data_IF_201536215698
#
_entry.id   IF_201536215698
#
_cell.length_a   1.000
_cell.length_b   1.000
_cell.length_c   1.000
_cell.angle_alpha   90.00
_cell.angle_beta   90.00
_cell.angle_gamma   90.00
#
_symmetry.space_group_name_H-M   'P 1'
#
loop_
_entity.id
_entity.type
_entity.pdbx_description
1 polymer ?
#
# COMPACT_ATOMS: atom_id res chain seq x y z
N UNK A 1 -1.72 10.00 -10.29
CA UNK A 1 -1.71 9.60 -8.93
C UNK A 1 -1.14 8.24 -9.07
N UNK A 2 -2.37 7.66 -8.97
CA UNK A 2 -1.99 6.44 -8.57
C UNK A 2 -0.80 5.19 -9.73
N UNK A 3 -0.30 6.08 -10.53
CA UNK A 3 0.75 5.55 -11.14
C UNK A 3 1.98 5.64 -10.81
N UNK A 4 1.99 7.01 -9.77
CA UNK A 4 3.91 7.30 -8.86
C UNK A 4 3.23 6.22 -7.82
N UNK A 5 2.06 6.02 -7.01
CA UNK A 5 2.05 5.26 -5.79
C UNK A 5 2.22 3.80 -6.27
N UNK A 6 2.05 3.47 -7.43
CA UNK A 6 2.42 1.91 -7.61
C UNK A 6 3.82 1.73 -7.73
N UNK A 7 4.43 2.45 -8.28
CA UNK A 7 5.89 2.66 -8.40
C UNK A 7 6.54 2.94 -6.95
N UNK A 8 6.14 3.62 -5.91
CA UNK A 8 6.56 3.63 -4.36
C UNK A 8 6.08 2.42 -3.36
N UNK A 9 5.16 1.77 -3.85
CA UNK A 9 4.73 0.52 -3.64
C UNK A 9 5.72 -0.22 -3.65
N UNK A 10 5.99 -1.05 -5.24
CA UNK A 10 6.84 -1.54 -5.39
C UNK A 10 8.44 -1.53 -4.81
N UNK A 11 8.59 -0.15 -4.85
CA UNK A 11 9.74 0.27 -4.31
C UNK A 11 10.15 0.01 -2.83
N UNK A 12 8.95 0.54 -1.85
CA UNK A 12 8.56 -0.01 -0.50
C UNK A 12 8.93 -1.71 -0.57
N UNK A 13 8.29 -2.64 -0.98
CA UNK A 13 8.68 -4.04 -0.99
C UNK A 13 10.03 -4.05 -1.13
N UNK A 14 10.21 -3.67 -2.24
CA UNK A 14 11.80 -4.23 -2.15
C UNK A 14 12.71 -3.66 -1.24
N UNK A 15 12.79 -2.49 -0.70
CA UNK A 15 13.62 -1.57 0.20
C UNK A 15 13.49 -2.62 1.77
N UNK A 16 12.32 -2.72 1.52
CA UNK A 16 12.04 -3.95 3.20
C UNK A 16 12.01 -5.24 2.88
N UNK A 17 12.23 -5.80 2.08
CA UNK A 17 12.34 -6.97 1.28
C UNK A 17 11.33 -7.95 1.73
N UNK A 18 9.93 -7.47 1.27
CA UNK A 18 8.53 -7.53 1.28
C UNK A 18 8.34 -8.92 0.78
N UNK A 19 8.47 -10.02 1.48
CA UNK A 19 8.15 -11.44 0.58
C UNK A 19 6.74 -11.69 0.59
N UNK A 20 6.10 -11.30 1.91
CA UNK A 20 4.96 -11.56 2.59
C UNK A 20 3.40 -10.30 2.03
N UNK A 21 2.74 -10.71 1.42
CA UNK A 21 1.81 -9.72 1.98
C UNK A 21 1.35 -8.68 2.74
N UNK A 22 1.60 -9.36 4.26
CA UNK A 22 1.29 -8.42 5.24
C UNK A 22 2.24 -7.54 5.53
N UNK A 23 3.15 -7.50 5.10
CA UNK A 23 4.65 -6.80 5.22
C UNK A 23 3.57 -5.38 4.43
N UNK A 24 3.18 -5.26 2.92
CA UNK A 24 2.52 -4.32 2.39
C UNK A 24 1.40 -3.30 3.57
N UNK A 25 0.86 -4.22 4.31
CA UNK A 25 -0.24 -3.13 4.94
C UNK A 25 0.48 -2.05 5.45
N UNK A 26 1.93 -2.04 5.70
CA UNK A 26 2.69 -1.01 6.63
C UNK A 26 2.68 0.12 5.26
N UNK A 27 2.39 -0.09 4.50
CA UNK A 27 2.68 0.88 3.42
C UNK A 27 1.70 2.14 3.29
N UNK A 28 2.60 3.17 3.26
CA UNK A 28 2.04 4.79 4.02
C UNK A 28 2.68 5.27 3.62
N UNK A 29 2.83 5.54 2.28
CA UNK A 29 3.80 6.85 0.90
C UNK A 29 2.28 7.57 0.79
N UNK A 30 2.99 8.49 0.47
CA UNK A 30 1.94 9.69 -0.36
C UNK A 30 0.33 9.86 0.63
N UNK A 31 0.31 9.85 1.59
CA UNK A 31 -0.79 9.96 1.99
C UNK A 31 -2.05 8.45 1.82
N UNK A 32 -1.35 7.56 0.68
CA UNK A 32 -2.42 6.64 0.76
C UNK A 32 -2.01 5.47 2.35
N UNK A 33 -3.48 5.43 3.07
CA UNK A 33 -3.22 4.37 4.22
C UNK A 33 -4.06 3.40 4.15
N UNK A 34 -3.64 1.88 4.36
CA UNK A 34 -3.97 0.66 3.89
C UNK A 34 -5.33 0.56 4.83
N UNK A 35 -6.64 0.72 4.86
CA UNK A 35 -8.33 0.72 4.98
C UNK A 35 -8.02 -0.77 5.24
N UNK A 36 -8.23 -1.47 6.59
CA UNK A 36 -8.67 -3.08 6.66
C UNK A 36 -9.76 -2.95 6.28
N UNK A 37 -11.04 -2.15 6.59
CA UNK A 37 -12.30 -2.33 6.65
C UNK A 37 -12.93 -2.51 4.76
N UNK A 38 -12.26 -1.89 4.07
CA UNK A 38 -11.83 -2.15 2.73
C UNK A 38 -11.42 -3.35 2.19
N UNK A 39 -10.41 -3.74 2.82
CA UNK A 39 -9.70 -4.68 2.55
C UNK A 39 -10.08 -5.90 3.23
N UNK A 40 -9.71 -7.13 2.07
CA UNK A 40 -9.92 -8.43 2.21
C UNK A 40 -8.93 -9.21 1.97
N UNK A 41 -8.96 -10.86 2.28
CA UNK A 41 -7.79 -11.58 2.40
C UNK A 41 -6.95 -11.86 0.75
N UNK A 42 -7.95 -11.23 -0.33
CA UNK A 42 -7.33 -11.35 -1.70
C UNK A 42 -7.19 -9.72 -2.39
N UNK A 43 -7.70 -8.99 -1.28
CA UNK A 43 -7.23 -7.61 -1.97
C UNK A 43 -7.40 -6.21 -0.80
N UNK A 44 -6.42 -6.00 -1.02
CA UNK A 44 -5.61 -4.88 -0.03
C UNK A 44 -6.12 -3.36 -0.79
N UNK A 45 -6.92 -2.67 -0.21
CA UNK A 45 -7.35 -1.47 -0.53
C UNK A 45 -6.62 -0.26 0.17
N UNK A 46 -5.61 0.40 -0.26
CA UNK A 46 -4.70 1.65 -0.21
C UNK A 46 -5.82 2.73 -0.53
N UNK A 47 -6.67 3.81 0.77
CA UNK A 47 -7.34 4.72 0.80
C UNK A 47 -6.38 5.87 0.92
N UNK A 48 -6.61 7.15 -0.18
CA UNK A 48 -5.94 8.31 -0.23
C UNK A 48 -6.92 9.52 0.69
N UNK A 49 -7.36 10.08 1.61
CA UNK A 49 -7.70 11.28 1.50
C UNK A 49 -7.39 12.19 0.66
N UNK A 50 -7.95 12.80 -0.11
CA UNK A 50 -7.88 13.99 -0.58
C UNK A 50 -8.53 15.29 -0.01
N UNK A 51 -7.50 15.91 0.76
CA UNK A 51 -7.87 17.30 1.27
C UNK A 51 -7.78 18.06 0.08
#
# INVERSE_FOLDING_TARGET
YCKMARGEMVRFMAENRIEKPEGIKQFSVMRYRFSEVLSSEKEYIFVRKKE
#
